data_IF_240122664618
#
_entry.id   IF_240122664618
#
_cell.length_a   1.000
_cell.length_b   1.000
_cell.length_c   1.000
_cell.angle_alpha   90.00
_cell.angle_beta   90.00
_cell.angle_gamma   90.00
#
_symmetry.space_group_name_H-M   'P 1'
#
loop_
_entity.id
_entity.type
_entity.pdbx_description
1 polymer ?
#
# COMPACT_ATOMS: atom_id res chain seq x y z
N UNK A 1 -15.75 20.87 24.28
CA UNK A 1 -16.24 20.45 23.28
C UNK A 1 -15.21 20.93 22.03
N UNK A 2 -14.03 20.01 21.54
CA UNK A 2 -13.68 21.09 19.90
C UNK A 2 -14.14 20.29 18.56
N UNK A 3 -14.17 21.37 18.38
CA UNK A 3 -15.29 21.54 16.68
C UNK A 3 -14.81 20.13 16.01
N UNK A 4 -15.42 19.09 16.16
CA UNK A 4 -14.58 17.72 15.75
C UNK A 4 -15.49 17.76 13.97
N UNK A 5 -15.92 19.03 13.32
CA UNK A 5 -16.31 19.12 12.23
C UNK A 5 -14.99 19.79 11.33
N UNK A 6 -14.53 20.61 12.07
CA UNK A 6 -13.21 20.76 11.25
C UNK A 6 -12.26 20.25 10.71
N UNK A 7 -11.77 19.13 11.56
CA UNK A 7 -11.12 18.28 11.43
C UNK A 7 -11.04 16.94 9.87
N UNK A 8 -12.50 17.37 9.87
CA UNK A 8 -12.76 15.56 8.93
C UNK A 8 -13.00 16.74 7.48
N UNK A 9 -13.33 17.91 7.29
CA UNK A 9 -13.06 19.02 6.25
C UNK A 9 -11.90 19.15 5.31
N UNK A 10 -10.74 18.05 5.73
CA UNK A 10 -9.33 18.17 4.66
C UNK A 10 -9.25 16.18 4.70
N UNK A 11 -9.86 15.09 4.99
CA UNK A 11 -9.64 14.74 5.13
C UNK A 11 -10.99 13.59 4.19
N UNK A 12 -10.42 12.89 3.43
CA UNK A 12 -10.96 12.31 2.75
C UNK A 12 -11.16 10.78 3.17
N UNK A 13 -11.97 9.80 3.99
CA UNK A 13 -12.25 8.73 4.38
C UNK A 13 -12.32 7.37 2.95
N UNK A 14 -11.56 6.84 3.14
CA UNK A 14 -11.56 5.51 2.39
C UNK A 14 -11.70 4.32 3.35
N UNK A 15 -12.80 4.06 2.85
CA UNK A 15 -13.39 2.39 3.07
C UNK A 15 -12.46 1.00 3.30
N UNK A 16 -11.71 0.46 4.59
CA UNK A 16 -11.22 -0.68 4.26
C UNK A 16 -12.14 -1.84 4.22
N UNK A 17 -11.82 -2.49 3.19
CA UNK A 17 -11.48 -3.89 3.31
C UNK A 17 -13.61 -4.79 3.29
N UNK A 18 -14.79 -3.35 3.47
CA UNK A 18 -15.89 -3.70 3.60
C UNK A 18 -16.16 -3.83 5.37
N UNK A 19 -15.64 -2.84 5.83
CA UNK A 19 -15.51 -3.06 7.51
C UNK A 19 -16.93 -2.10 7.48
N UNK A 20 -17.94 -2.42 8.90
CA UNK A 20 -19.07 -1.79 9.05
C UNK A 20 -18.23 -0.16 9.56
N UNK A 21 -18.63 0.75 9.60
CA UNK A 21 -18.31 2.20 10.26
C UNK A 21 -19.11 2.56 11.48
N UNK A 22 -18.65 2.98 12.58
CA UNK A 22 -19.43 3.19 13.31
C UNK A 22 -20.41 4.51 13.00
N UNK A 23 -21.51 4.66 13.44
CA UNK A 23 -22.76 5.50 12.94
C UNK A 23 -22.42 7.05 12.89
N UNK A 24 -23.11 7.50 11.66
CA UNK A 24 -22.40 8.56 11.55
C UNK A 24 -20.88 9.22 10.73
N UNK A 25 -20.34 8.17 10.20
CA UNK A 25 -19.16 7.71 9.57
C UNK A 25 -19.79 7.63 8.34
N UNK A 26 -19.12 7.88 6.76
CA UNK A 26 -19.71 7.27 5.64
C UNK A 26 -17.98 7.41 5.04
N UNK A 27 -17.61 6.60 4.52
CA UNK A 27 -16.88 6.45 3.76
C UNK A 27 -16.97 7.29 2.51
N UNK A 28 -16.25 8.06 1.72
CA UNK A 28 -16.44 8.55 0.52
C UNK A 28 -15.92 7.89 -0.73
N UNK A 29 -14.76 7.16 -0.74
CA UNK A 29 -14.28 6.31 -1.00
C UNK A 29 -14.12 4.59 -0.81
N UNK A 30 -14.39 3.85 -1.93
CA UNK A 30 -14.38 2.51 -1.80
C UNK A 30 -12.76 1.70 -2.03
N UNK A 31 -12.56 1.15 -1.26
CA UNK A 31 -11.28 0.10 -1.39
C UNK A 31 -11.55 -0.92 -2.09
N UNK A 32 -11.01 -1.09 -2.98
CA UNK A 32 -11.36 -2.22 -4.45
C UNK A 32 -9.92 -3.17 -4.43
N UNK A 33 -9.84 -4.19 -4.43
CA UNK A 33 -9.17 -5.28 -4.31
C UNK A 33 -8.67 -5.25 -5.80
N UNK A 34 -7.46 -4.92 -6.25
CA UNK A 34 -6.95 -5.49 -7.69
C UNK A 34 -5.75 -6.83 -7.67
N UNK A 35 -5.89 -7.52 -6.76
CA UNK A 35 -4.65 -8.34 -6.29
C UNK A 35 -4.65 -9.50 -7.80
N UNK A 36 -3.68 -10.10 -8.27
CA UNK A 36 -3.39 -11.45 -9.14
C UNK A 36 -4.26 -12.26 -9.59
N UNK A 37 -5.57 -12.55 -8.64
CA UNK A 37 -6.46 -13.39 -8.48
C UNK A 37 -7.80 -13.21 -8.66
N UNK A 38 -7.93 -11.92 -9.14
CA UNK A 38 -8.81 -10.83 -9.49
C UNK A 38 -8.97 -11.04 -10.93
N UNK A 39 -10.55 -11.09 -11.81
CA UNK A 39 -10.44 -10.71 -13.24
C UNK A 39 -11.82 -9.95 -13.72
N UNK A 40 -12.28 -9.78 -12.53
CA UNK A 40 -13.20 -8.57 -12.58
C UNK A 40 -13.40 -7.84 -11.45
N UNK A 41 -13.39 -6.39 -11.41
CA UNK A 41 -13.87 -5.24 -10.22
C UNK A 41 -15.50 -5.06 -9.97
N UNK A 42 -15.94 -4.54 -8.63
CA UNK A 42 -17.25 -4.12 -9.01
C UNK A 42 -17.32 -2.24 -7.37
N UNK A 43 -16.73 -1.29 -8.74
CA UNK A 43 -16.82 -0.31 -8.28
C UNK A 43 -18.14 -0.11 -8.03
N UNK A 44 -18.90 0.53 -6.82
CA UNK A 44 -20.04 0.93 -6.73
C UNK A 44 -20.58 2.65 -6.60
N UNK A 45 -18.99 3.57 -6.50
CA UNK A 45 -18.82 4.90 -6.54
C UNK A 45 -17.22 4.93 -6.59
N UNK A 46 -17.22 6.56 -6.26
CA UNK A 46 -15.27 6.65 -6.40
C UNK A 46 -14.83 5.83 -5.75
N UNK A 47 -13.57 5.27 -6.29
CA UNK A 47 -12.79 4.05 -5.44
C UNK A 47 -10.68 3.86 -5.19
N UNK A 48 -10.72 3.64 -4.24
CA UNK A 48 -9.41 3.79 -4.31
C UNK A 48 -8.77 1.84 -4.69
N UNK A 49 -8.32 1.69 -5.87
CA UNK A 49 -7.63 0.10 -5.79
C UNK A 49 -6.32 -0.07 -5.27
N UNK A 50 -6.25 -0.98 -4.08
CA UNK A 50 -5.78 -2.26 -3.91
C UNK A 50 -4.82 -2.91 -4.22
N UNK A 51 -3.86 -2.96 -5.42
CA UNK A 51 -2.96 -3.35 -5.63
C UNK A 51 -2.49 -4.74 -5.32
N UNK A 52 -1.85 -5.71 -6.04
CA UNK A 52 -0.85 -6.89 -5.30
C UNK A 52 -0.05 -6.43 -4.37
N UNK A 53 0.39 -6.73 -3.45
CA UNK A 53 0.69 -6.41 -2.15
C UNK A 53 1.94 -7.95 -1.93
N UNK A 54 2.57 -9.13 -2.36
CA UNK A 54 2.77 -9.77 -2.18
C UNK A 54 2.95 -10.88 -0.76
N UNK A 55 2.35 -10.73 0.14
CA UNK A 55 1.47 -11.50 1.43
C UNK A 55 1.08 -12.23 0.59
N UNK A 56 2.37 -14.01 0.90
CA UNK A 56 1.61 -15.12 0.55
C UNK A 56 1.29 -15.82 -0.33
N UNK A 57 1.08 -17.15 -0.37
CA UNK A 57 0.75 -17.69 -2.20
C UNK A 57 -0.65 -17.10 -2.87
N UNK A 58 0.16 -16.29 -4.01
CA UNK A 58 -1.48 -16.87 -4.99
C UNK A 58 -1.44 -17.71 -6.07
N UNK A 59 -2.56 -17.46 -5.99
CA UNK A 59 -3.62 -18.89 -7.24
C UNK A 59 -3.42 -17.51 -8.24
N UNK A 60 -3.11 -17.96 -9.93
CA UNK A 60 -3.76 -17.24 -11.08
C UNK A 60 -4.07 -18.09 -11.75
N UNK A 61 -5.12 -17.73 -11.21
CA UNK A 61 -5.94 -19.44 -11.92
C UNK A 61 -7.38 -18.22 -12.87
N UNK A 62 -7.42 -16.46 -12.72
CA UNK A 62 -8.55 -15.86 -13.41
C UNK A 62 -7.75 -15.88 -14.78
N UNK A 63 -8.77 -15.66 -15.90
CA UNK A 63 -8.63 -15.91 -17.49
C UNK A 63 -7.68 -14.47 -17.62
N UNK A 64 -7.89 -13.46 -17.01
CA UNK A 64 -7.36 -12.02 -17.25
C UNK A 64 -6.13 -12.31 -16.97
N UNK A 65 -5.01 -12.29 -15.75
CA UNK A 65 -3.79 -13.04 -15.45
C UNK A 65 -3.38 -13.52 -16.01
N UNK A 66 -3.82 -14.56 -16.79
CA UNK A 66 -3.15 -15.64 -18.09
C UNK A 66 -2.60 -14.91 -19.13
N UNK A 67 -3.43 -14.19 -19.41
CA UNK A 67 -3.08 -12.77 -20.65
C UNK A 67 -1.28 -12.43 -20.29
N UNK A 68 -0.89 -11.95 -18.77
CA UNK A 68 0.46 -11.06 -18.42
C UNK A 68 1.18 -12.56 -17.92
N UNK A 69 1.93 -13.08 -18.92
CA UNK A 69 2.90 -14.30 -18.38
C UNK A 69 4.26 -13.52 -17.58
N UNK A 70 4.78 -12.80 -17.63
CA UNK A 70 5.57 -12.00 -17.05
C UNK A 70 5.59 -11.58 -15.04
N UNK A 71 3.57 -11.88 -15.12
CA UNK A 71 3.06 -11.52 -14.11
C UNK A 71 3.50 -12.77 -13.10
N UNK A 72 2.75 -13.00 -13.73
CA UNK A 72 3.37 -14.94 -13.47
C UNK A 72 4.49 -15.85 -12.95
N UNK A 73 5.08 -15.43 -14.19
CA UNK A 73 6.59 -15.91 -13.88
C UNK A 73 7.55 -15.16 -12.75
N UNK A 74 6.91 -14.11 -12.66
CA UNK A 74 7.69 -13.27 -11.39
C UNK A 74 7.15 -13.82 -9.76
N UNK A 75 7.23 -15.03 -9.50
CA UNK A 75 7.10 -16.00 -8.62
C UNK A 75 8.58 -16.40 -7.59
N UNK A 76 8.04 -16.50 -6.56
CA UNK A 76 9.06 -17.41 -5.74
C UNK A 76 8.64 -18.18 -4.42
N UNK A 77 8.51 -19.57 -4.94
CA UNK A 77 7.69 -20.22 -3.83
C UNK A 77 6.11 -19.91 -4.21
N UNK A 78 5.60 -19.69 -5.11
CA UNK A 78 4.11 -18.99 -5.28
C UNK A 78 3.95 -17.72 -4.86
N UNK A 79 4.80 -16.77 -4.45
CA UNK A 79 4.75 -15.55 -3.79
C UNK A 79 4.92 -14.65 -4.70
N UNK A 80 4.24 -13.57 -5.36
CA UNK A 80 4.33 -12.75 -6.51
C UNK A 80 6.19 -11.62 -5.83
N UNK A 81 6.75 -12.16 -7.17
CA UNK A 81 7.64 -11.12 -7.05
C UNK A 81 7.72 -9.41 -7.92
N UNK A 82 6.95 -8.49 -7.06
CA UNK A 82 6.33 -7.36 -7.42
C UNK A 82 8.15 -6.62 -8.10
N UNK A 83 7.47 -5.87 -9.26
CA UNK A 83 8.82 -4.79 -10.15
C UNK A 83 10.06 -5.93 -10.31
N UNK A 84 9.48 -7.16 -10.70
CA UNK A 84 10.89 -8.11 -11.07
C UNK A 84 11.47 -7.64 -12.18
N UNK A 85 10.89 -7.49 -13.31
CA UNK A 85 11.64 -6.54 -14.67
C UNK A 85 10.57 -5.11 -14.98
N UNK A 86 11.44 -5.11 -16.71
CA UNK A 86 10.31 -3.73 -16.65
C UNK A 86 9.13 -4.50 -17.70
N UNK A 87 9.13 -5.49 -18.04
CA UNK A 87 7.91 -6.40 -19.16
C UNK A 87 7.20 -6.89 -18.05
N UNK A 88 7.48 -7.03 -16.21
CA UNK A 88 6.68 -7.26 -15.39
C UNK A 88 6.20 -5.99 -15.02
N UNK A 89 6.62 -5.08 -14.82
CA UNK A 89 5.96 -3.46 -15.24
C UNK A 89 5.13 -2.46 -15.59
N UNK A 90 5.59 -3.32 -17.06
CA UNK A 90 4.08 -3.09 -18.56
C UNK A 90 3.55 -3.98 -18.46
N UNK A 91 3.43 -5.11 -18.17
CA UNK A 91 2.46 -5.98 -18.06
C UNK A 91 1.10 -5.63 -16.24
N UNK A 92 2.02 -5.53 -15.76
CA UNK A 92 1.04 -4.95 -14.58
C UNK A 92 0.39 -3.59 -14.98
N UNK A 93 0.98 -2.71 -15.30
CA UNK A 93 0.25 -1.60 -15.80
C UNK A 93 -1.23 -2.10 -17.03
N UNK A 94 -0.88 -2.93 -17.82
CA UNK A 94 -1.87 -3.45 -18.64
C UNK A 94 -2.92 -4.24 -18.00
N UNK A 95 -2.37 -5.24 -16.94
CA UNK A 95 -3.63 -5.68 -15.90
C UNK A 95 -4.16 -4.76 -15.42
N UNK A 96 -3.71 -3.55 -15.12
CA UNK A 96 -4.43 -2.61 -14.35
C UNK A 96 -5.57 -1.96 -15.21
N UNK A 97 -5.39 -1.57 -16.36
CA UNK A 97 -6.22 -1.07 -17.42
C UNK A 97 -7.43 -2.07 -18.01
N UNK A 98 -6.82 -3.50 -18.36
CA UNK A 98 -8.10 -4.24 -18.43
C UNK A 98 -8.63 -4.70 -17.69
N UNK A 99 -8.29 -4.63 -15.92
CA UNK A 99 -9.29 -4.60 -15.18
C UNK A 99 -10.12 -3.66 -15.19
N UNK A 100 -9.87 -2.06 -15.34
CA UNK A 100 -10.79 -1.54 -14.98
C UNK A 100 -11.78 -1.34 -16.81
N UNK A 101 -11.47 -2.02 -17.31
CA UNK A 101 -11.69 -1.80 -18.13
C UNK A 101 -13.57 -1.76 -18.15
N UNK A 102 -14.46 -0.81 -18.64
CA UNK A 102 -16.00 -0.99 -18.43
C UNK A 102 -16.42 -0.74 -16.99
N UNK A 103 -15.47 0.18 -16.61
CA UNK A 103 -15.80 0.37 -15.29
C UNK A 103 -15.34 2.09 -14.99
N UNK A 104 -16.18 2.58 -14.64
CA UNK A 104 -15.07 4.23 -13.79
C UNK A 104 -13.79 3.81 -13.48
N UNK A 105 -12.99 4.89 -14.15
CA UNK A 105 -11.68 5.04 -13.60
C UNK A 105 -11.31 5.47 -12.00
N UNK A 106 -10.32 4.43 -11.22
CA UNK A 106 -10.04 4.60 -10.02
C UNK A 106 -9.72 5.98 -10.14
N UNK A 107 -9.97 6.71 -8.65
CA UNK A 107 -9.22 8.36 -7.65
C UNK A 107 -7.62 7.78 -7.20
N UNK A 108 -7.50 6.67 -7.03
CA UNK A 108 -6.60 6.55 -6.31
C UNK A 108 -5.94 4.63 -7.16
N UNK A 109 -4.66 4.61 -6.92
CA UNK A 109 -3.99 3.47 -7.53
C UNK A 109 -3.03 3.40 -6.39
N UNK A 110 -3.19 2.06 -5.64
CA UNK A 110 -2.12 2.27 -4.65
C UNK A 110 -1.03 0.73 -4.56
N UNK A 111 -0.05 0.87 -4.79
CA UNK A 111 0.96 -0.57 -5.22
C UNK A 111 1.84 -0.28 -3.90
N UNK A 112 2.60 -1.61 -4.02
CA UNK A 112 3.34 -2.18 -3.03
C UNK A 112 4.69 -1.66 -3.15
N UNK A 113 6.00 -1.92 -2.54
CA UNK A 113 7.63 -2.14 -2.68
C UNK A 113 7.73 -3.48 -2.92
N UNK A 114 8.84 -3.91 -3.95
CA UNK A 114 9.23 -4.88 -3.70
C UNK A 114 10.19 -5.56 -2.96
N UNK A 115 11.03 -6.90 -2.52
CA UNK A 115 11.92 -7.20 -2.34
C UNK A 115 13.35 -6.55 -2.35
N UNK A 116 14.06 -6.95 -1.08
CA UNK A 116 15.48 -5.67 -1.66
C UNK A 116 16.23 -7.39 -2.16
N UNK A 117 15.95 -8.18 -2.10
CA UNK A 117 16.75 -9.30 -2.36
C UNK A 117 16.57 -9.77 -3.83
N UNK A 118 15.96 -8.93 -5.07
CA UNK A 118 15.84 -9.10 -6.19
C UNK A 118 15.79 -7.87 -6.69
N UNK A 119 15.26 -6.72 -6.11
CA UNK A 119 15.31 -5.41 -6.82
C UNK A 119 15.95 -4.53 -5.48
N UNK A 120 16.23 -3.12 -6.21
CA UNK A 120 16.84 -2.08 -5.80
C UNK A 120 16.16 -1.06 -5.74
N UNK A 121 16.10 0.38 -4.91
CA UNK A 121 15.51 1.10 -4.95
C UNK A 121 15.52 1.79 -6.87
N UNK A 122 16.64 2.18 -6.93
CA UNK A 122 16.82 2.84 -8.19
C UNK A 122 15.64 1.72 -9.49
N UNK A 123 16.33 0.27 -9.22
CA UNK A 123 15.70 -0.89 -10.22
C UNK A 123 14.21 -0.51 -9.67
N UNK A 124 13.51 -0.36 -8.86
CA UNK A 124 12.28 0.14 -8.30
C UNK A 124 11.80 0.82 -9.58
N UNK A 125 12.58 2.28 -9.01
CA UNK A 125 12.35 3.63 -9.74
C UNK A 125 12.28 3.55 -11.54
N UNK A 126 12.92 3.10 -12.16
CA UNK A 126 13.44 2.46 -13.11
C UNK A 126 11.92 1.53 -14.13
N UNK A 127 11.38 1.08 -13.45
CA UNK A 127 9.87 -0.45 -13.51
C UNK A 127 8.96 0.81 -13.23
N UNK A 128 9.04 1.41 -11.92
CA UNK A 128 7.69 2.62 -11.84
C UNK A 128 7.49 3.13 -13.36
N UNK A 129 8.56 4.13 -13.66
CA UNK A 129 8.57 4.98 -14.62
C UNK A 129 7.87 4.17 -15.90
N UNK A 130 8.04 3.00 -15.94
CA UNK A 130 7.16 2.28 -17.39
C UNK A 130 5.68 1.87 -16.93
N UNK A 131 5.14 1.89 -15.63
CA UNK A 131 3.80 2.12 -15.35
C UNK A 131 3.57 2.76 -15.20
N UNK A 132 3.79 4.08 -14.65
CA UNK A 132 3.40 5.53 -14.58
C UNK A 132 3.19 5.86 -15.91
N UNK A 133 3.98 5.58 -17.38
CA UNK A 133 3.40 6.05 -17.98
C UNK A 133 2.11 5.59 -18.63
N UNK A 134 2.03 4.35 -18.70
CA UNK A 134 1.21 3.24 -19.06
C UNK A 134 -0.20 3.89 -18.57
N UNK A 135 -0.12 4.01 -17.48
CA UNK A 135 -1.51 4.24 -16.35
C UNK A 135 -2.05 5.61 -16.74
N UNK A 136 -0.58 6.73 -16.84
CA UNK A 136 -1.13 8.17 -17.26
C UNK A 136 -1.64 8.44 -18.60
N UNK A 137 -0.98 7.25 -19.54
CA UNK A 137 -1.97 7.08 -21.08
C UNK A 137 -2.98 6.79 -20.95
N UNK A 138 -3.27 5.72 -20.59
CA UNK A 138 -5.08 5.58 -20.13
C UNK A 138 -5.52 6.05 -19.33
N UNK A 139 -4.88 7.20 -17.99
CA UNK A 139 -5.85 7.96 -16.95
C UNK A 139 -4.80 8.60 -16.47
N UNK A 140 -5.44 9.83 -17.22
CA UNK A 140 -4.35 10.96 -17.13
C UNK A 140 -3.96 11.52 -15.56
N UNK A 141 -5.14 11.46 -14.87
CA UNK A 141 -5.48 12.61 -13.26
C UNK A 141 -5.35 11.12 -12.59
N UNK A 142 -5.38 10.18 -12.60
CA UNK A 142 -5.38 9.28 -11.19
C UNK A 142 -4.07 9.51 -10.71
N UNK A 143 -4.13 9.24 -9.11
CA UNK A 143 -3.52 9.56 -8.23
C UNK A 143 -2.34 7.80 -8.31
N UNK A 144 -1.57 7.83 -8.51
CA UNK A 144 -0.68 6.73 -7.99
C UNK A 144 0.19 6.65 -6.22
N UNK A 145 -0.39 5.71 -5.45
CA UNK A 145 0.40 5.77 -4.71
C UNK A 145 0.96 4.18 -3.93
N UNK A 146 2.10 4.28 -2.82
CA UNK A 146 2.95 3.39 -2.88
C UNK A 146 2.85 3.63 -1.08
N UNK A 147 2.46 2.42 -0.73
CA UNK A 147 2.35 2.32 0.50
C UNK A 147 3.57 1.18 1.13
N UNK A 148 3.72 1.94 2.29
CA UNK A 148 5.35 1.36 2.59
C UNK A 148 4.60 0.41 3.79
N UNK A 149 5.76 -0.84 4.21
CA UNK A 149 5.52 -2.04 4.29
C UNK A 149 6.63 -2.41 5.59
N UNK A 150 5.93 -3.58 6.33
CA UNK A 150 6.45 -3.57 7.57
C UNK A 150 8.21 -4.22 7.90
N UNK A 151 8.71 -4.14 6.79
CA UNK A 151 10.52 -4.57 7.11
C UNK A 151 10.51 -6.03 7.51
N UNK A 152 9.30 -6.58 7.54
CA UNK A 152 9.33 -8.35 7.67
C UNK A 152 10.22 -8.80 6.50
N UNK A 153 11.44 -9.75 6.86
CA UNK A 153 11.78 -10.88 6.49
C UNK A 153 11.14 -11.70 5.83
N UNK A 154 10.66 -11.88 4.50
CA UNK A 154 9.81 -12.48 3.72
C UNK A 154 10.16 -13.65 2.90
N UNK A 155 10.57 -14.78 2.59
CA UNK A 155 11.19 -15.61 2.00
C UNK A 155 12.55 -15.25 1.36
N UNK A 156 13.02 -14.65 2.12
CA UNK A 156 14.73 -14.68 2.15
C UNK A 156 15.13 -12.81 1.23
N UNK A 157 13.89 -12.05 1.33
CA UNK A 157 14.08 -10.65 1.21
C UNK A 157 13.27 -9.97 2.26
N UNK A 158 13.74 -8.81 2.28
CA UNK A 158 12.70 -7.31 3.05
C UNK A 158 12.24 -6.57 2.02
N UNK A 159 11.01 -6.10 2.22
CA UNK A 159 10.79 -4.84 1.58
C UNK A 159 11.56 -3.91 1.57
N UNK A 160 11.52 -3.20 0.58
CA UNK A 160 12.47 -1.47 0.31
C UNK A 160 12.17 -0.68 1.32
N UNK A 161 10.93 0.13 0.96
CA UNK A 161 10.19 0.83 2.07
C UNK A 161 9.47 0.37 3.17
N UNK A 162 10.20 -0.02 4.08
CA UNK A 162 10.14 0.49 5.51
C UNK A 162 9.89 0.79 6.56
N UNK A 163 11.31 1.04 6.50
CA UNK A 163 12.41 2.39 7.74
C UNK A 163 11.78 3.51 7.11
N UNK A 164 11.62 4.57 8.07
CA UNK A 164 11.61 6.17 7.94
C UNK A 164 12.76 6.63 7.07
N UNK A 165 14.02 6.35 6.81
CA UNK A 165 15.01 6.58 6.47
C UNK A 165 14.92 5.74 4.43
N UNK A 166 14.20 4.57 4.72
CA UNK A 166 13.80 4.37 3.59
C UNK A 166 12.77 4.71 2.89
N UNK A 167 11.98 5.64 3.27
CA UNK A 167 10.41 6.20 2.69
C UNK A 167 11.27 7.49 2.06
N UNK A 168 12.29 7.90 3.33
CA UNK A 168 13.03 9.24 2.77
C UNK A 168 13.75 8.85 1.47
N UNK A 169 14.65 8.22 1.34
CA UNK A 169 15.36 7.51 0.19
C UNK A 169 14.42 7.67 -0.96
N UNK A 170 12.82 6.83 -0.80
CA UNK A 170 12.28 6.83 -1.73
C UNK A 170 11.77 8.55 -2.18
N UNK A 171 11.14 9.47 -1.55
CA UNK A 171 10.62 10.14 -1.56
C UNK A 171 12.01 11.75 -2.10
N UNK A 172 13.26 11.71 -2.06
CA UNK A 172 14.24 12.28 -2.41
C UNK A 172 14.06 11.56 -3.83
N UNK A 173 13.85 10.43 -4.12
CA UNK A 173 14.53 9.87 -5.90
C UNK A 173 12.90 10.20 -6.34
N UNK A 174 11.06 10.54 -6.21
CA UNK A 174 10.77 11.21 -6.73
C UNK A 174 10.91 12.25 -7.09
N UNK A 175 11.34 13.45 -5.68
CA UNK A 175 11.41 14.23 -6.00
C UNK A 175 12.91 14.54 -7.54
N UNK A 176 13.90 13.94 -7.02
CA UNK A 176 14.72 14.56 -7.84
C UNK A 176 14.89 13.66 -9.55
N UNK A 177 13.85 12.62 -9.81
CA UNK A 177 13.41 12.05 -10.96
C UNK A 177 12.26 12.53 -11.60
N UNK A 178 11.81 13.52 -10.78
CA UNK A 178 10.21 14.33 -11.35
C UNK A 178 8.71 13.06 -11.48
N UNK A 179 9.28 12.34 -10.48
CA UNK A 179 8.19 11.04 -10.34
C UNK A 179 6.68 11.53 -10.30
N UNK A 180 5.56 10.44 -10.82
CA UNK A 180 4.36 11.53 -10.17
C UNK A 180 3.88 10.04 -9.29
N UNK A 181 4.45 10.21 -8.24
CA UNK A 181 4.06 9.08 -7.30
C UNK A 181 4.03 9.78 -5.68
N UNK A 182 3.17 9.96 -5.51
CA UNK A 182 3.02 9.97 -3.70
C UNK A 182 3.29 8.38 -2.55
N UNK A 183 3.02 9.02 -1.27
CA UNK A 183 3.45 7.99 -0.47
C UNK A 183 2.04 7.79 0.19
N UNK A 184 1.92 6.57 0.95
CA UNK A 184 0.56 6.07 1.75
C UNK A 184 1.70 5.52 2.86
N UNK A 185 0.89 6.35 3.95
CA UNK A 185 2.32 6.15 5.56
C UNK A 185 1.05 5.42 6.42
N UNK A 186 1.45 3.89 6.04
CA UNK A 186 0.95 2.85 7.39
C UNK A 186 2.24 3.12 8.81
N UNK A 187 1.13 3.32 9.25
CA UNK A 187 1.90 3.75 10.96
C UNK A 187 2.25 2.64 11.43
N UNK A 188 0.72 1.63 11.56
CA UNK A 188 1.61 0.28 12.53
C UNK A 188 2.80 -0.45 11.77
N UNK A 189 2.74 -0.39 10.24
CA UNK A 189 3.83 -0.87 9.58
C UNK A 189 5.47 -0.68 10.02
N UNK A 190 5.14 1.32 9.39
CA UNK A 190 5.99 1.65 10.38
C UNK A 190 6.61 1.18 11.69
N UNK A 191 6.02 1.08 12.36
CA UNK A 191 6.05 0.71 14.06
C UNK A 191 6.64 -0.17 13.74
N UNK A 192 6.31 -0.95 13.34
CA UNK A 192 6.95 -2.59 13.06
C UNK A 192 8.32 -2.38 12.32
N UNK A 193 8.69 -1.82 11.04
CA UNK A 193 9.90 -2.04 10.72
C UNK A 193 10.59 -1.20 11.32
N UNK A 194 10.38 -0.19 12.28
CA UNK A 194 11.28 0.58 13.16
C UNK A 194 11.60 -0.08 14.60
N UNK A 195 11.45 -1.83 14.52
CA UNK A 195 11.18 -2.26 16.09
C UNK A 195 10.75 -1.71 16.66
N UNK A 196 9.25 -0.75 16.94
CA UNK A 196 8.71 0.01 18.16
C UNK A 196 8.34 -0.97 18.96
N UNK A 197 8.61 -1.59 19.50
CA UNK A 197 7.69 -2.48 21.03
C UNK A 197 6.34 -1.93 20.62
N UNK A 198 5.17 -1.75 20.18
CA UNK A 198 3.75 -1.45 20.86
C UNK A 198 3.41 -1.53 22.47
N UNK A 199 4.18 -2.47 23.34
CA UNK A 199 3.70 -3.00 24.80
C UNK A 199 4.77 -2.22 25.35
N UNK A 200 5.73 -1.57 24.87
CA UNK A 200 6.83 -1.39 25.42
C UNK A 200 7.30 -0.05 24.73
N UNK A 201 6.18 1.11 24.27
CA UNK A 201 6.90 1.86 23.58
C UNK A 201 7.26 3.30 24.16
N UNK A 202 7.85 3.56 23.33
CA UNK A 202 9.04 4.96 23.46
C UNK A 202 8.61 5.87 22.43
N UNK A 203 8.09 6.97 23.47
CA UNK A 203 7.39 7.90 22.38
C UNK A 203 8.41 8.74 21.58
N UNK A 204 9.64 8.46 21.74
CA UNK A 204 11.08 9.35 21.48
C UNK A 204 11.78 8.51 20.25
N UNK A 205 12.08 7.17 20.38
CA UNK A 205 12.32 6.89 19.36
C UNK A 205 10.69 6.57 18.08
N UNK A 206 9.41 6.88 18.19
CA UNK A 206 8.31 6.73 17.14
C UNK A 206 8.51 8.45 16.34
N UNK A 207 8.55 9.48 17.37
CA UNK A 207 8.88 10.74 17.98
C UNK A 207 9.54 11.11 15.96
N UNK A 208 10.96 10.66 16.30
CA UNK A 208 12.06 10.71 15.44
C UNK A 208 12.15 10.27 14.02
N UNK A 209 10.67 8.86 14.11
CA UNK A 209 11.25 7.97 13.03
C UNK A 209 10.28 8.93 12.31
N UNK A 210 8.89 9.84 12.80
CA UNK A 210 7.98 10.36 12.17
C UNK A 210 8.70 11.77 11.44
N UNK A 211 9.70 12.41 12.83
CA UNK A 211 10.17 13.75 12.02
C UNK A 211 11.02 13.35 11.15
N UNK A 212 11.47 12.46 10.79
CA UNK A 212 12.78 12.18 9.33
C UNK A 212 11.77 11.92 8.56
N UNK A 213 10.55 11.82 8.07
CA UNK A 213 9.65 11.80 7.41
C UNK A 213 9.09 13.56 6.64
N UNK A 214 8.82 13.68 7.95
CA UNK A 214 8.06 15.38 7.93
C UNK A 214 8.63 16.35 6.84
N UNK A 215 10.18 16.35 6.30
CA UNK A 215 10.28 16.74 5.60
C UNK A 215 9.75 16.55 3.87
N UNK A 216 9.43 15.55 3.78
CA UNK A 216 8.69 15.25 2.51
C UNK A 216 7.26 14.84 2.58
N UNK A 217 6.76 15.43 3.89
CA UNK A 217 4.91 15.27 3.59
C UNK A 217 4.09 16.27 2.92
N UNK A 218 5.06 16.93 1.82
CA UNK A 218 4.26 17.62 0.36
C UNK A 218 4.17 15.76 -0.44
N UNK A 219 4.81 14.83 -0.48
CA UNK A 219 4.39 13.52 -0.71
C UNK A 219 3.30 12.70 -0.12
N UNK A 220 3.99 13.08 0.96
CA UNK A 220 2.37 12.13 1.88
C UNK A 220 0.99 12.26 1.72
N UNK A 221 0.41 11.45 1.35
CA UNK A 221 -1.42 11.59 0.37
C UNK A 221 -2.17 10.48 1.01
N UNK A 222 -1.82 10.05 1.94
CA UNK A 222 -2.28 9.21 2.74
C UNK A 222 -2.07 8.64 3.85
N UNK A 223 -2.91 8.16 4.92
CA UNK A 223 -2.56 7.54 5.84
C UNK A 223 -3.43 6.41 6.29
N UNK A 224 -2.42 5.10 6.48
CA UNK A 224 -3.25 3.85 7.49
C UNK A 224 -2.84 3.97 8.72
N UNK A 225 -4.60 3.30 9.56
CA UNK A 225 -4.37 3.42 10.63
C UNK A 225 -4.87 2.49 10.99
N UNK A 226 -4.99 1.04 11.97
CA UNK A 226 -5.32 -0.27 11.59
C UNK A 226 -4.80 -0.68 13.32
N UNK A 227 -5.73 -1.28 13.89
CA UNK A 227 -5.73 -2.25 15.32
C UNK A 227 -5.04 -3.49 14.94
N UNK A 228 -4.93 -3.95 16.33
CA UNK A 228 -3.92 -5.53 16.20
C UNK A 228 -3.97 -5.65 17.47
N UNK A 229 -4.59 -7.24 17.53
CA UNK A 229 -4.86 -7.63 18.92
C UNK A 229 -4.69 -9.43 19.22
N UNK A 230 -4.80 -9.71 19.93
CA UNK A 230 -3.87 -11.42 20.32
C UNK A 230 -5.75 -12.15 19.90
N UNK A 231 -5.43 -13.08 18.97
CA UNK A 231 -6.44 -14.29 19.12
C UNK A 231 -6.68 -15.10 20.33
N UNK A 232 -7.85 -16.05 20.59
CA UNK A 232 -7.94 -16.64 21.34
C UNK A 232 -6.31 -17.78 21.30
N UNK A 233 -5.91 -17.69 20.84
CA UNK A 233 -5.25 -18.91 21.04
C UNK A 233 -3.41 -18.29 21.12
N UNK A 234 -3.86 -17.15 21.40
CA UNK A 234 -2.41 -15.38 22.38
C UNK A 234 -1.47 -15.48 20.76
N UNK A 235 -2.00 -15.43 19.74
CA UNK A 235 -1.18 -14.92 18.02
C UNK A 235 -1.77 -13.59 18.29
N UNK A 236 -0.67 -12.51 17.65
CA UNK A 236 -1.20 -11.57 17.13
C UNK A 236 -1.96 -11.59 15.73
N UNK A 237 -2.97 -10.65 15.90
CA UNK A 237 -3.67 -10.75 14.55
C UNK A 237 -3.86 -9.22 13.75
N UNK A 238 -3.17 -9.17 12.91
CA UNK A 238 -3.10 -7.50 12.37
C UNK A 238 -4.34 -7.28 11.92
N UNK A 239 -4.82 -5.79 11.00
CA UNK A 239 -5.85 -5.59 10.73
C UNK A 239 -7.15 -5.77 12.03
N UNK A 240 -7.21 -6.07 13.33
CA UNK A 240 -7.99 -7.06 14.09
C UNK A 240 -7.98 -5.60 15.81
N UNK A 241 -9.32 -5.67 15.90
CA UNK A 241 -9.53 -4.67 16.82
C UNK A 241 -9.42 -3.37 16.68
N UNK A 242 -8.84 -2.28 17.71
CA UNK A 242 -9.04 -0.76 17.54
C UNK A 242 -7.50 -0.26 17.63
N UNK A 243 -7.06 0.83 17.13
CA UNK A 243 -5.58 1.52 17.47
C UNK A 243 -4.82 1.45 19.01
N UNK A 244 -5.87 1.23 19.94
CA UNK A 244 -5.69 1.23 21.14
C UNK A 244 -5.26 -0.15 21.50
N UNK A 245 -6.24 -1.25 21.12
CA UNK A 245 -5.46 -2.57 20.85
C UNK A 245 -4.04 -2.97 20.38
N UNK A 246 -3.37 -1.66 19.78
CA UNK A 246 -2.36 -2.25 19.05
C UNK A 246 -1.19 -2.16 20.26
N UNK A 247 -1.72 -0.89 21.16
CA UNK A 247 -0.88 -0.55 22.21
C UNK A 247 -1.01 -1.79 23.40
N UNK A 248 -1.66 -2.87 23.51
CA UNK A 248 -2.07 -3.24 24.86
C UNK A 248 -3.63 -2.74 25.46
N UNK A 249 -4.46 -1.69 25.23
CA UNK A 249 -5.28 -1.58 25.58
C UNK A 249 -6.46 -2.57 25.24
N UNK A 250 -7.73 -2.54 25.95
CA UNK A 250 -8.93 -3.38 25.72
C UNK A 250 -9.87 -2.74 24.88
N UNK A 251 -10.65 -3.81 23.54
CA UNK A 251 -11.88 -3.56 23.06
C UNK A 251 -12.64 -2.66 23.57
#
# INVERSE_FOLDING_TARGET
>A
MVNQKRFLDNFILVEYNNLSYPEGYTAQIQEVAAHFDKDVIDPQRAYSMHTEYSYGKRKYNTELISKYPALIAASKNGVPQLWKSAEWASEFADFIVDLVSGHSVPTIIEIHPPFNDYCSLAGFVDRFRIFENKIHEAYPDVIIVIENRAGSVYHGGRFLVGKAKEIVALCDLIKSEALNLGVVLDFPQLLTAENIDPLKFKTEKYQSAIQTIAEHRDLIKGIHIWGKKKSATGRWVAHAGNFDTYFGGND
#
